data_IF_861053076489
#
_entry.id   IF_861053076489
#
_cell.length_a   1.000
_cell.length_b   1.000
_cell.length_c   1.000
_cell.angle_alpha   90.00
_cell.angle_beta   90.00
_cell.angle_gamma   90.00
#
_symmetry.space_group_name_H-M   'P 1'
#
loop_
_entity.id
_entity.type
_entity.pdbx_description
1 polymer ?
#
# COMPACT_ATOMS: atom_id res chain seq x y z
N UNK A 1 4.00 1.20 -12.53
CA UNK A 1 3.33 0.50 -14.08
C UNK A 1 3.80 -1.44 -13.67
N UNK A 2 4.62 -1.99 -14.19
CA UNK A 2 4.42 -3.39 -14.09
C UNK A 2 4.24 -4.13 -12.45
N UNK A 3 5.08 -3.20 -11.13
CA UNK A 3 4.66 -3.53 -10.00
C UNK A 3 3.10 -3.32 -9.45
N UNK A 4 2.76 -2.34 -9.84
CA UNK A 4 0.97 -2.21 -10.13
C UNK A 4 -0.06 -3.44 -10.59
N UNK A 5 0.53 -3.64 -11.51
CA UNK A 5 -0.16 -4.77 -12.11
C UNK A 5 0.33 -6.25 -11.81
N UNK A 6 1.41 -6.63 -11.25
CA UNK A 6 1.93 -7.67 -10.13
C UNK A 6 1.35 -7.67 -9.23
N UNK A 7 0.71 -6.43 -8.23
CA UNK A 7 -0.18 -6.92 -7.28
C UNK A 7 -1.71 -6.73 -7.48
N UNK A 8 -2.29 -6.18 -8.48
CA UNK A 8 -2.93 -6.69 -8.81
C UNK A 8 -3.77 -7.78 -9.79
N UNK A 9 -3.10 -8.14 -10.58
CA UNK A 9 -3.48 -9.07 -11.59
C UNK A 9 -2.59 -10.61 -11.24
N UNK A 10 -1.97 -11.06 -10.30
CA UNK A 10 -1.14 -11.98 -9.92
C UNK A 10 -2.09 -12.84 -8.98
N UNK A 11 -2.17 -14.26 -8.89
CA UNK A 11 -3.11 -15.12 -8.84
C UNK A 11 -2.54 -16.25 -8.71
N UNK A 12 -2.86 -17.39 -7.72
CA UNK A 12 -2.53 -18.29 -7.60
C UNK A 12 -3.76 -19.34 -7.72
N UNK A 13 -3.57 -21.23 -8.28
CA UNK A 13 -4.49 -21.33 -8.52
C UNK A 13 -4.78 -22.18 -7.18
N UNK A 14 -6.26 -22.04 -6.54
CA UNK A 14 -6.58 -22.54 -5.53
C UNK A 14 -6.80 -24.10 -5.46
N UNK A 15 -6.79 -24.87 -4.04
CA UNK A 15 -7.00 -25.94 -4.30
C UNK A 15 -8.76 -26.09 -4.77
N UNK A 16 -9.33 -25.46 -4.49
CA UNK A 16 -10.77 -25.60 -5.33
C UNK A 16 -11.00 -25.60 -6.80
N UNK A 17 -10.36 -24.82 -6.96
CA UNK A 17 -10.27 -24.42 -8.55
C UNK A 17 -10.69 -22.88 -8.61
N UNK A 18 -10.33 -22.08 -7.61
CA UNK A 18 -10.77 -20.85 -7.53
C UNK A 18 -9.20 -19.67 -7.70
N UNK A 19 -9.47 -19.00 -8.45
CA UNK A 19 -8.16 -18.00 -8.23
C UNK A 19 -8.32 -17.32 -7.11
N UNK A 20 -7.05 -17.48 -5.81
CA UNK A 20 -6.27 -16.78 -5.02
C UNK A 20 -5.57 -15.21 -5.55
N UNK A 21 -6.19 -14.43 -4.74
CA UNK A 21 -5.10 -12.97 -5.31
C UNK A 21 -4.71 -12.47 -3.88
N UNK A 22 -3.46 -13.71 -3.39
CA UNK A 22 -2.91 -13.27 -1.90
C UNK A 22 -2.56 -11.49 -1.63
N UNK A 23 -2.34 -11.30 -3.19
CA UNK A 23 -1.45 -9.65 -2.76
C UNK A 23 -2.97 -8.73 -2.81
N UNK A 24 -3.69 -9.01 -3.31
CA UNK A 24 -5.05 -8.01 -3.09
C UNK A 24 -5.98 -8.11 -1.61
N UNK A 25 -5.41 -9.69 -0.88
CA UNK A 25 -6.11 -9.57 0.13
C UNK A 25 -4.92 -9.00 1.35
N UNK A 26 -3.54 -9.35 0.92
CA UNK A 26 -2.64 -8.07 1.74
C UNK A 26 -2.56 -6.62 1.76
N UNK A 27 -3.25 -6.16 0.60
CA UNK A 27 -3.62 -4.62 0.33
C UNK A 27 -4.66 -4.57 1.21
N UNK A 28 -5.54 -5.39 1.49
CA UNK A 28 -7.34 -4.98 1.56
C UNK A 28 -6.71 -4.96 3.46
N UNK A 29 -6.28 -5.94 3.63
CA UNK A 29 -5.82 -5.81 5.55
C UNK A 29 -4.64 -4.55 5.51
N UNK A 30 -3.75 -4.44 4.76
CA UNK A 30 -3.27 -3.36 4.95
C UNK A 30 -3.76 -2.00 4.96
N UNK A 31 -4.53 -1.74 3.99
CA UNK A 31 -5.60 -1.07 3.52
C UNK A 31 -6.32 -0.19 4.83
N UNK A 32 -6.64 -1.97 5.73
CA UNK A 32 -7.66 -1.56 7.16
C UNK A 32 -6.75 -1.73 8.20
N UNK A 33 -5.89 -1.70 8.46
CA UNK A 33 -4.47 -1.31 9.20
C UNK A 33 -4.56 -2.69 9.87
N UNK A 34 -5.35 -3.80 9.41
CA UNK A 34 -5.09 -5.41 10.06
C UNK A 34 -3.65 -5.49 10.04
N UNK A 35 -3.42 -5.58 9.12
CA UNK A 35 -1.88 -5.44 8.61
C UNK A 35 -1.11 -5.09 8.63
N UNK A 36 0.68 -5.02 8.87
CA UNK A 36 1.41 -4.36 9.05
C UNK A 36 2.63 -3.95 7.96
N UNK A 37 2.47 -4.92 7.16
CA UNK A 37 3.49 -5.45 6.49
C UNK A 37 3.05 -6.11 5.38
N UNK A 38 3.32 -5.81 4.01
CA UNK A 38 3.63 -6.64 3.11
C UNK A 38 4.21 -7.41 2.71
N UNK A 39 3.75 -8.82 2.94
CA UNK A 39 5.20 -9.86 1.73
C UNK A 39 5.27 -10.05 0.19
N UNK A 40 6.48 -10.14 -0.07
CA UNK A 40 6.09 -10.55 -1.45
C UNK A 40 6.82 -11.94 -1.84
N UNK A 41 6.43 -12.99 -2.12
CA UNK A 41 7.28 -14.12 -2.56
C UNK A 41 8.07 -13.92 -3.89
N UNK A 42 9.65 -14.24 -3.85
CA UNK A 42 10.26 -14.24 -5.20
C UNK A 42 9.40 -15.15 -6.06
N UNK A 43 9.15 -16.15 -5.49
CA UNK A 43 8.30 -17.16 -6.22
C UNK A 43 7.67 -16.92 -6.98
N UNK A 44 6.69 -15.83 -6.90
CA UNK A 44 5.37 -15.56 -7.49
C UNK A 44 6.30 -14.23 -8.37
N UNK A 45 7.15 -13.47 -8.00
CA UNK A 45 7.40 -12.82 -8.81
C UNK A 45 8.37 -13.33 -10.27
N UNK A 46 8.87 -14.28 -9.58
CA UNK A 46 9.59 -15.33 -11.02
C UNK A 46 8.29 -16.23 -11.91
N UNK A 47 7.67 -16.32 -11.03
CA UNK A 47 6.15 -17.03 -12.10
C UNK A 47 5.30 -16.04 -12.93
N UNK A 48 5.69 -14.75 -12.54
CA UNK A 48 4.72 -13.54 -13.36
C UNK A 48 5.85 -13.20 -14.43
N UNK A 49 6.98 -13.02 -13.83
CA UNK A 49 8.34 -12.15 -14.74
C UNK A 49 9.31 -13.03 -14.17
N UNK A 50 10.19 -13.52 -14.61
CA UNK A 50 11.39 -14.23 -14.42
C UNK A 50 12.98 -13.06 -14.13
N UNK A 51 12.97 -12.35 -15.20
CA UNK A 51 13.52 -10.84 -15.19
C UNK A 51 14.06 -10.00 -14.08
N UNK A 52 12.82 -10.32 -13.83
CA UNK A 52 11.74 -9.29 -12.49
C UNK A 52 12.82 -9.97 -11.46
N UNK A 53 12.41 -10.93 -11.04
CA UNK A 53 12.58 -11.87 -9.70
C UNK A 53 14.23 -11.92 -9.41
N UNK A 54 14.98 -12.27 -10.93
CA UNK A 54 16.40 -11.72 -10.99
C UNK A 54 17.05 -10.43 -10.27
N UNK A 55 16.58 -9.23 -11.37
CA UNK A 55 16.62 -7.90 -10.84
C UNK A 55 16.70 -7.41 -9.25
N UNK A 56 15.47 -7.91 -9.21
CA UNK A 56 15.08 -7.78 -7.76
C UNK A 56 16.22 -8.90 -6.89
N UNK A 57 16.76 -9.34 -6.60
CA UNK A 57 17.77 -10.13 -5.86
C UNK A 57 19.11 -9.51 -6.29
N UNK A 58 19.39 -8.53 -7.50
CA UNK A 58 20.38 -8.38 -7.94
C UNK A 58 20.51 -6.65 -6.92
N UNK A 59 19.36 -6.04 -6.66
CA UNK A 59 19.24 -5.02 -6.17
C UNK A 59 18.16 -4.74 -5.58
N UNK A 60 17.89 -5.11 -4.36
CA UNK A 60 16.68 -5.53 -3.35
C UNK A 60 16.84 -4.28 -3.22
N UNK A 61 17.70 -3.38 -2.60
CA UNK A 61 17.05 -2.39 -2.09
C UNK A 61 16.49 -0.72 -3.07
N UNK A 62 16.60 -0.92 -3.86
CA UNK A 62 15.80 -0.40 -5.11
C UNK A 62 14.18 -0.75 -5.48
N UNK A 63 14.48 -2.14 -5.18
CA UNK A 63 13.19 -2.70 -5.64
C UNK A 63 11.99 -2.48 -4.52
N UNK A 64 12.62 -2.41 -3.44
CA UNK A 64 11.35 -2.22 -2.30
C UNK A 64 10.89 -0.83 -1.96
N UNK A 65 11.92 -0.32 -2.57
CA UNK A 65 11.03 1.40 -2.69
C UNK A 65 10.37 1.50 -4.11
N UNK A 66 10.66 0.64 -5.23
CA UNK A 66 9.98 0.46 -6.66
C UNK A 66 8.72 0.13 -6.11
N UNK A 67 8.50 -1.05 -5.35
CA UNK A 67 7.35 -2.16 -4.77
C UNK A 67 6.50 -1.09 -3.56
N UNK A 68 7.21 0.06 -2.60
CA UNK A 68 6.49 0.82 -1.48
C UNK A 68 5.70 1.66 -2.29
N UNK A 69 6.83 2.29 -3.14
CA UNK A 69 5.74 3.29 -4.12
C UNK A 69 4.64 2.93 -4.97
N UNK A 70 4.66 1.39 -5.39
CA UNK A 70 3.37 0.86 -6.40
C UNK A 70 2.37 0.82 -5.55
N UNK A 71 2.65 -0.08 -3.78
CA UNK A 71 1.76 -0.31 -3.01
C UNK A 71 1.27 1.18 -2.29
N UNK A 72 2.14 2.38 -2.18
CA UNK A 72 1.47 3.41 -1.57
C UNK A 72 0.03 4.03 -2.63
N UNK A 73 0.91 4.10 -4.18
CA UNK A 73 -0.12 4.58 -5.02
C UNK A 73 -1.69 3.61 -4.93
N UNK A 74 -1.34 2.37 -4.95
CA UNK A 74 -2.45 1.53 -4.53
C UNK A 74 -3.50 1.72 -3.55
N UNK A 75 -3.04 1.95 -2.27
CA UNK A 75 -3.78 1.40 -1.21
C UNK A 75 -5.34 2.26 -1.04
N UNK A 76 -4.94 3.38 -1.87
CA UNK A 76 -6.38 4.06 -1.66
C UNK A 76 -7.70 3.07 -2.15
N UNK A 77 -7.30 2.86 -3.20
CA UNK A 77 -8.13 1.59 -4.04
C UNK A 77 -8.27 0.32 -2.99
N UNK A 78 -8.31 -0.06 -1.85
CA UNK A 78 -8.60 -0.87 -1.49
C UNK A 78 -9.03 -0.72 0.03
N UNK A 79 -8.90 0.51 0.44
CA UNK A 79 -9.70 1.64 2.05
C UNK A 79 -10.56 1.86 1.45
N UNK A 80 -11.46 2.29 2.75
CA UNK A 80 -12.66 3.18 2.73
C UNK A 80 -11.55 4.36 3.73
N UNK A 81 -12.66 5.54 3.00
CA UNK A 81 -11.52 6.67 3.88
C UNK A 81 -11.65 7.16 5.20
N UNK A 82 -12.52 6.10 5.84
CA UNK A 82 -12.56 6.73 7.35
C UNK A 82 -12.28 4.75 7.81
N UNK A 83 -10.69 4.44 7.73
CA UNK A 83 -10.05 3.74 8.69
C UNK A 83 -9.88 4.29 10.54
N UNK A 84 -10.51 4.03 11.17
CA UNK A 84 -10.46 3.80 12.81
C UNK A 84 -8.73 4.50 13.44
N UNK A 85 -9.01 5.20 13.89
CA UNK A 85 -7.17 5.15 14.37
C UNK A 85 -7.34 3.88 15.10
N UNK A 86 -5.91 3.28 14.82
CA UNK A 86 -5.92 1.60 15.57
C UNK A 86 -4.44 2.01 16.78
N UNK A 87 -3.55 2.92 16.13
CA UNK A 87 -2.74 3.77 17.05
C UNK A 87 -2.51 4.64 17.89
N UNK A 88 -1.92 5.09 18.78
CA UNK A 88 -1.79 5.95 19.16
C UNK A 88 -1.24 7.10 18.82
N UNK A 89 -0.82 6.90 17.80
CA UNK A 89 0.26 7.32 16.48
C UNK A 89 -0.64 8.22 15.77
N UNK A 90 -1.13 7.62 15.36
CA UNK A 90 -2.49 7.80 13.95
C UNK A 90 -3.36 8.92 14.94
N UNK A 91 -3.86 9.29 16.13
CA UNK A 91 -4.51 10.55 16.73
C UNK A 91 -3.67 11.01 16.83
N UNK A 92 -2.24 10.68 17.34
CA UNK A 92 -1.50 12.09 17.04
C UNK A 92 -1.37 13.00 15.48
N UNK A 93 -0.81 12.29 14.58
CA UNK A 93 -1.25 12.10 13.07
C UNK A 93 -2.56 13.44 12.80
N UNK A 94 -3.87 12.50 12.82
CA UNK A 94 -5.30 13.36 12.91
C UNK A 94 -4.90 14.39 13.67
N UNK A 95 -4.93 14.75 14.41
CA UNK A 95 -4.95 15.89 15.70
C UNK A 95 -3.55 17.18 14.72
N UNK A 96 -2.74 16.35 14.60
CA UNK A 96 -1.45 17.41 13.77
C UNK A 96 -2.18 17.70 12.69
N UNK A 97 -2.92 17.02 11.22
CA UNK A 97 -3.41 17.33 10.68
C UNK A 97 -4.47 18.85 10.90
N UNK A 98 -5.36 18.11 11.72
CA UNK A 98 -6.38 19.35 11.91
C UNK A 98 -6.26 20.70 12.34
N UNK A 99 -4.92 20.98 13.40
CA UNK A 99 -3.98 21.98 13.57
C UNK A 99 -3.12 22.91 12.65
N UNK A 100 -2.82 21.97 11.75
CA UNK A 100 -2.26 22.72 10.11
C UNK A 100 -3.25 22.77 9.65
N UNK A 101 -4.52 22.55 8.99
CA UNK A 101 -5.75 22.84 8.48
C UNK A 101 -6.73 24.27 9.13
N UNK A 102 -6.58 24.29 10.18
CA UNK A 102 -6.73 25.50 11.16
C UNK A 102 -6.01 26.60 10.92
N UNK A 103 -4.67 26.24 10.95
CA UNK A 103 -3.62 27.39 10.89
C UNK A 103 -3.92 27.45 9.59
N UNK A 104 -3.68 27.37 8.35
CA UNK A 104 -4.23 28.05 6.92
C UNK A 104 -5.35 28.28 6.64
N UNK A 105 -6.59 28.23 7.22
CA UNK A 105 -7.81 28.48 7.47
C UNK A 105 -7.97 30.11 8.34
N UNK A 106 -7.05 30.28 9.02
CA UNK A 106 -6.80 31.38 10.38
C UNK A 106 -5.87 32.30 9.84
N UNK A 107 -5.13 31.99 8.67
CA UNK A 107 -4.27 33.06 8.02
C UNK A 107 -5.47 34.12 6.44
N UNK A 108 -6.35 34.10 6.44
CA UNK A 108 -7.49 34.66 5.56
C UNK A 108 -7.80 36.15 6.31
N UNK A 109 -7.03 37.36 5.99
CA UNK A 109 -6.82 38.63 6.63
C UNK A 109 -8.16 38.96 6.63
N UNK A 110 -8.52 39.06 7.93
CA UNK A 110 -9.86 39.53 8.03
C UNK A 110 -9.69 40.97 7.31
N UNK A 111 -10.79 41.51 6.52
CA UNK A 111 -10.75 42.58 6.40
C UNK A 111 -11.23 43.67 7.36
N UNK A 112 -10.73 45.02 7.59
CA UNK A 112 -11.21 45.61 8.63
C UNK A 112 -12.88 46.09 8.05
#
# INVERSE_FOLDING_TARGET
EKAKRFFQEFYRDGPDGRKEFPYREQLTALARREQVALWVSLDDVAEDEPELAEAVVENVRRYGRVFSDAVHELLPQFGSAEAAPRDPLDVYLEHRLLLEQRGRAGGAPRTP
#
